data_IF_902280428142
#
_entry.id   IF_902280428142
#
_cell.length_a   1.000
_cell.length_b   1.000
_cell.length_c   1.000
_cell.angle_alpha   90.00
_cell.angle_beta   90.00
_cell.angle_gamma   90.00
#
_symmetry.space_group_name_H-M   'P 1'
#
loop_
_entity.id
_entity.type
_entity.pdbx_description
1 polymer ?
#
# COMPACT_ATOMS: atom_id res chain seq x y z
N UNK A 1 11.63 -13.35 42.79
CA UNK A 1 10.38 -13.22 42.99
C UNK A 1 9.46 -15.15 42.67
N UNK A 2 9.03 -15.01 43.63
CA UNK A 2 8.49 -16.21 43.08
C UNK A 2 6.99 -15.83 43.07
N UNK A 3 6.56 -16.48 41.66
CA UNK A 3 5.31 -16.08 40.91
C UNK A 3 4.66 -17.15 41.39
N UNK A 4 3.04 -17.08 41.72
CA UNK A 4 2.14 -17.45 42.37
C UNK A 4 1.32 -17.81 41.00
N UNK A 5 1.01 -18.63 40.00
CA UNK A 5 -0.41 -18.75 39.52
C UNK A 5 -1.24 -18.88 39.94
N UNK A 6 -2.39 -17.94 39.68
CA UNK A 6 -3.46 -18.13 39.66
C UNK A 6 -4.31 -19.18 39.04
N UNK A 7 -5.53 -19.72 39.66
CA UNK A 7 -5.79 -20.75 38.83
C UNK A 7 -6.77 -20.63 37.97
N UNK A 8 -6.77 -20.93 36.99
CA UNK A 8 -8.06 -20.49 35.86
C UNK A 8 -9.20 -21.00 36.06
N UNK A 9 -10.46 -20.65 35.99
CA UNK A 9 -11.39 -21.14 36.14
C UNK A 9 -11.74 -21.84 34.80
N UNK A 10 -11.14 -22.16 33.19
CA UNK A 10 -11.02 -22.20 32.89
C UNK A 10 -10.43 -24.03 32.20
N UNK A 11 -11.48 -24.57 31.99
CA UNK A 11 -10.55 -25.76 31.75
C UNK A 11 -10.21 -26.30 30.23
N UNK A 12 -8.82 -25.77 30.58
CA UNK A 12 -8.17 -26.08 29.34
C UNK A 12 -8.21 -28.04 28.85
N UNK A 13 -8.24 -28.81 29.83
CA UNK A 13 -8.20 -30.18 28.90
C UNK A 13 -9.56 -30.17 28.51
N UNK A 14 -10.78 -29.68 28.40
CA UNK A 14 -11.72 -29.45 27.78
C UNK A 14 -11.60 -29.48 26.26
N UNK A 15 -10.43 -29.07 25.77
CA UNK A 15 -10.11 -28.50 24.53
C UNK A 15 -11.09 -27.52 23.72
N UNK A 16 -10.76 -26.69 22.46
CA UNK A 16 -10.91 -25.35 21.79
C UNK A 16 -12.68 -25.55 22.16
N UNK A 17 -13.21 -24.74 22.77
CA UNK A 17 -14.47 -24.29 22.70
C UNK A 17 -15.27 -24.41 21.33
N UNK A 18 -16.49 -25.31 21.16
CA UNK A 18 -17.38 -25.13 19.49
C UNK A 18 -17.55 -24.21 19.71
N UNK A 19 -17.82 -23.90 18.73
CA UNK A 19 -18.30 -22.77 17.86
C UNK A 19 -19.66 -23.00 17.33
N UNK A 20 -20.86 -23.39 18.22
CA UNK A 20 -22.61 -23.71 17.62
C UNK A 20 -22.97 -22.10 17.02
N UNK A 21 -22.21 -21.44 16.81
CA UNK A 21 -23.06 -20.47 15.86
C UNK A 21 -22.30 -19.67 15.44
N UNK A 22 -21.85 -19.15 14.08
CA UNK A 22 -21.27 -17.92 13.30
C UNK A 22 -22.00 -16.31 13.53
N UNK A 23 -21.52 -15.05 14.06
CA UNK A 23 -22.53 -13.76 13.77
C UNK A 23 -22.25 -13.72 12.45
N UNK A 24 -23.47 -13.79 12.11
CA UNK A 24 -23.92 -12.70 10.56
C UNK A 24 -23.20 -11.49 10.47
N UNK A 25 -22.43 -11.69 9.05
CA UNK A 25 -21.80 -10.25 8.93
C UNK A 25 -22.08 -9.19 8.18
N UNK A 26 -22.58 -8.03 9.48
CA UNK A 26 -23.58 -6.84 9.04
C UNK A 26 -22.38 -5.81 8.38
N UNK A 27 -22.23 -5.34 6.82
CA UNK A 27 -21.53 -4.54 6.79
C UNK A 27 -22.23 -3.33 7.03
N UNK A 28 -21.82 -2.20 7.26
CA UNK A 28 -22.14 -0.60 7.23
C UNK A 28 -22.77 -0.08 5.59
N UNK A 29 -23.95 0.82 6.01
CA UNK A 29 -24.24 1.06 4.41
C UNK A 29 -23.10 2.28 4.06
N UNK A 30 -22.63 1.71 2.75
CA UNK A 30 -21.51 2.91 2.10
C UNK A 30 -22.60 3.70 1.30
N UNK A 31 -22.01 5.13 1.82
CA UNK A 31 -22.62 6.25 1.09
C UNK A 31 -21.70 6.78 0.10
N UNK A 32 -22.47 7.49 -1.46
CA UNK A 32 -21.30 8.35 -1.73
C UNK A 32 -21.67 9.35 -2.29
N UNK A 33 -20.74 10.09 -2.46
CA UNK A 33 -20.42 11.54 -3.30
C UNK A 33 -18.88 11.44 -3.97
N UNK A 34 -19.53 12.43 -4.75
CA UNK A 34 -18.24 13.39 -5.81
C UNK A 34 -18.31 14.94 -5.20
N UNK A 35 -16.88 14.90 -5.03
CA UNK A 35 -15.66 16.09 -4.94
C UNK A 35 -15.77 16.82 -6.00
N UNK A 36 -15.54 18.34 -5.75
CA UNK A 36 -15.78 19.20 -6.76
C UNK A 36 -14.68 18.94 -7.89
N UNK A 37 -13.48 17.98 -7.57
CA UNK A 37 -12.53 18.28 -8.76
C UNK A 37 -12.62 16.74 -9.41
N UNK A 38 -13.56 16.27 -8.76
CA UNK A 38 -14.38 15.09 -9.34
C UNK A 38 -14.17 13.35 -9.25
N UNK A 39 -12.86 13.38 -7.71
CA UNK A 39 -13.05 12.64 -7.13
C UNK A 39 -14.01 11.65 -6.43
N UNK A 40 -14.50 10.79 -6.91
CA UNK A 40 -15.22 9.78 -5.88
C UNK A 40 -15.32 9.53 -4.30
N UNK A 41 -16.33 9.88 -3.38
CA UNK A 41 -15.68 9.46 -2.36
C UNK A 41 -16.58 8.14 -1.93
N UNK A 42 -16.13 7.36 -0.87
CA UNK A 42 -16.91 6.23 -0.54
C UNK A 42 -17.10 6.36 0.81
N UNK A 43 -18.15 6.81 1.90
CA UNK A 43 -18.24 6.31 3.19
C UNK A 43 -18.97 5.81 3.92
N UNK A 44 -18.31 5.05 4.99
CA UNK A 44 -19.09 4.13 5.89
C UNK A 44 -18.67 4.76 7.41
N UNK A 45 -20.10 5.49 8.33
CA UNK A 45 -20.18 5.89 8.96
C UNK A 45 -19.91 4.85 10.29
N UNK A 46 -19.10 5.67 10.96
CA UNK A 46 -18.51 4.45 12.74
C UNK A 46 -18.36 5.46 13.48
N UNK A 47 -19.35 5.65 14.69
CA UNK A 47 -19.40 6.77 15.85
C UNK A 47 -18.71 6.15 16.91
N UNK A 48 -18.79 4.58 17.01
CA UNK A 48 -17.69 4.22 18.75
C UNK A 48 -17.14 4.69 18.97
N UNK A 49 -16.19 5.58 18.34
CA UNK A 49 -14.48 6.16 18.51
C UNK A 49 -14.92 7.58 17.58
N UNK A 50 -14.19 8.64 17.64
CA UNK A 50 -14.17 9.84 17.93
C UNK A 50 -12.66 9.78 16.59
N UNK A 51 -12.72 8.95 15.58
CA UNK A 51 -11.49 8.89 14.76
C UNK A 51 -12.28 8.75 13.49
N UNK A 52 -11.43 9.56 12.80
CA UNK A 52 -11.81 9.54 11.15
C UNK A 52 -10.29 8.93 10.46
N UNK A 53 -10.61 7.70 9.51
CA UNK A 53 -9.81 7.42 8.90
C UNK A 53 -10.07 7.56 7.39
N UNK A 54 -8.98 7.73 6.79
CA UNK A 54 -8.71 7.75 4.86
C UNK A 54 -7.77 7.79 4.25
N UNK A 55 -8.77 7.24 3.06
CA UNK A 55 -7.15 6.91 2.01
C UNK A 55 -7.61 7.14 0.92
N UNK A 56 -6.78 7.62 -0.16
CA UNK A 56 -6.82 7.88 -1.71
C UNK A 56 -6.31 7.23 -2.19
N UNK A 57 -6.81 5.83 -3.18
CA UNK A 57 -6.60 4.94 -3.84
C UNK A 57 -6.02 5.26 -5.05
N UNK A 58 -4.86 5.08 -5.52
CA UNK A 58 -4.36 5.65 -7.12
C UNK A 58 -4.33 4.34 -7.83
N UNK A 59 -4.68 4.45 -9.27
CA UNK A 59 -3.53 3.14 -9.77
C UNK A 59 -2.40 4.30 -10.01
N UNK A 60 -1.28 2.83 -10.97
CA UNK A 60 0.01 3.28 -10.87
C UNK A 60 0.57 2.77 -8.85
N UNK A 61 1.12 1.29 -9.70
CA UNK A 61 2.03 0.89 -8.62
C UNK A 61 3.16 0.35 -9.00
N UNK A 62 3.15 -0.83 -8.54
CA UNK A 62 4.66 -1.34 -9.00
C UNK A 62 4.82 -1.61 -10.60
N UNK A 63 3.58 -1.84 -11.23
CA UNK A 63 3.50 -2.46 -12.91
C UNK A 63 3.46 -0.94 -13.32
N UNK A 64 3.63 0.18 -12.78
CA UNK A 64 4.00 1.49 -13.79
C UNK A 64 5.33 1.67 -13.69
N UNK A 65 5.83 0.97 -12.93
CA UNK A 65 7.67 0.81 -13.56
C UNK A 65 8.34 0.33 -14.56
N UNK A 66 7.27 -0.59 -14.96
CA UNK A 66 7.42 -1.54 -16.02
C UNK A 66 8.39 -0.54 -17.65
N UNK A 67 9.38 -0.73 -17.76
CA UNK A 67 10.33 -0.28 -18.74
C UNK A 67 10.70 1.67 -18.67
N UNK A 68 10.20 1.38 -16.89
CA UNK A 68 11.37 2.89 -16.56
C UNK A 68 12.25 2.12 -15.14
N UNK A 69 12.52 3.05 -13.98
CA UNK A 69 13.58 2.46 -13.04
C UNK A 69 12.51 1.78 -12.22
N UNK A 70 12.49 0.19 -12.07
CA UNK A 70 12.24 -0.20 -10.61
C UNK A 70 12.33 0.29 -9.58
N UNK A 71 11.23 0.35 -8.89
CA UNK A 71 11.02 0.19 -7.57
C UNK A 71 10.95 2.22 -7.86
N UNK A 72 10.74 3.38 -8.63
CA UNK A 72 10.14 4.80 -8.86
C UNK A 72 8.97 4.62 -8.21
N UNK A 73 7.75 3.88 -7.89
CA UNK A 73 6.73 4.15 -7.36
C UNK A 73 6.79 3.45 -5.96
N UNK A 74 7.35 2.30 -5.42
CA UNK A 74 7.41 2.59 -4.04
C UNK A 74 8.31 3.66 -3.30
N UNK A 75 9.46 4.14 -3.88
CA UNK A 75 10.27 5.20 -3.52
C UNK A 75 9.60 6.62 -3.19
N UNK A 76 8.59 6.86 -4.46
CA UNK A 76 7.85 7.99 -4.86
C UNK A 76 7.06 8.07 -3.70
N UNK A 77 6.50 7.27 -3.05
CA UNK A 77 4.99 7.40 -3.26
C UNK A 77 5.86 7.15 -1.10
N UNK A 78 6.52 6.49 -0.28
CA UNK A 78 7.62 6.19 0.70
C UNK A 78 8.02 7.91 0.69
N UNK A 79 8.25 8.56 -0.04
CA UNK A 79 9.29 9.73 0.20
C UNK A 79 7.50 10.90 0.35
N UNK A 80 6.74 11.12 0.26
CA UNK A 80 5.75 11.91 0.66
C UNK A 80 5.37 12.45 1.56
N UNK A 81 5.60 11.69 2.94
CA UNK A 81 5.63 11.96 4.15
C UNK A 81 7.32 12.68 4.44
N UNK A 82 7.72 12.57 3.85
CA UNK A 82 9.51 13.21 4.45
C UNK A 82 9.85 14.92 4.12
N UNK A 83 8.81 15.43 4.38
CA UNK A 83 8.02 16.99 3.95
C UNK A 83 7.29 17.60 3.07
N UNK A 84 6.64 18.45 3.38
CA UNK A 84 5.31 18.55 2.97
C UNK A 84 5.48 20.77 2.71
N UNK A 85 5.14 21.03 1.42
CA UNK A 85 4.96 22.55 1.65
C UNK A 85 6.67 23.29 2.05
N UNK A 86 5.88 23.89 2.71
CA UNK A 86 7.62 24.76 3.47
C UNK A 86 7.92 24.28 4.92
N UNK A 87 7.73 22.72 5.21
CA UNK A 87 8.15 21.79 5.90
C UNK A 87 8.63 21.05 6.04
N UNK A 88 9.82 20.68 6.31
CA UNK A 88 10.81 19.68 6.13
C UNK A 88 10.27 18.33 6.80
N UNK A 89 11.49 17.59 6.81
CA UNK A 89 10.66 15.93 7.20
C UNK A 89 10.31 16.13 8.39
N UNK A 90 11.36 16.45 9.41
CA UNK A 90 10.99 16.68 10.64
C UNK A 90 9.91 17.80 11.51
N UNK A 91 9.57 18.57 11.22
CA UNK A 91 8.65 19.84 11.24
C UNK A 91 7.60 18.62 10.52
N UNK A 92 7.22 18.23 9.51
CA UNK A 92 6.47 17.82 9.01
C UNK A 92 5.48 16.54 9.99
N UNK A 93 6.83 15.91 10.49
CA UNK A 93 6.57 14.60 11.42
C UNK A 93 5.77 15.33 12.60
N UNK A 94 6.59 16.00 13.14
CA UNK A 94 6.28 17.11 14.61
C UNK A 94 5.01 17.72 14.81
N UNK A 95 4.16 18.13 13.40
CA UNK A 95 3.31 18.65 12.87
C UNK A 95 1.90 17.74 13.18
N UNK A 96 2.24 16.39 12.52
CA UNK A 96 1.37 15.53 12.39
C UNK A 96 1.56 14.97 13.63
N UNK A 97 2.34 14.63 14.64
CA UNK A 97 2.15 14.25 15.79
C UNK A 97 1.28 15.05 16.81
N UNK A 98 1.73 16.53 16.84
CA UNK A 98 1.15 16.81 17.89
C UNK A 98 -0.29 17.05 17.50
N UNK A 99 -0.83 16.53 16.40
CA UNK A 99 -2.54 16.81 16.02
C UNK A 99 -3.05 15.19 16.54
N UNK A 100 -2.00 14.21 16.77
CA UNK A 100 -2.51 12.87 17.34
C UNK A 100 -3.02 12.17 15.80
N UNK A 101 -2.27 13.00 14.65
CA UNK A 101 -2.46 12.21 13.42
C UNK A 101 -1.44 11.44 13.36
N UNK A 102 -1.93 10.16 11.90
CA UNK A 102 -0.89 9.35 11.42
C UNK A 102 -1.37 9.50 9.69
N UNK A 103 -0.37 9.96 8.90
CA UNK A 103 -0.20 9.72 7.35
C UNK A 103 0.57 8.93 6.89
N UNK A 104 0.55 8.62 5.86
CA UNK A 104 1.70 7.51 5.56
C UNK A 104 1.11 7.52 3.82
N UNK A 105 1.86 7.32 2.93
CA UNK A 105 1.81 6.72 1.97
C UNK A 105 2.09 5.06 1.01
N UNK A 106 2.23 4.55 0.22
CA UNK A 106 2.68 3.34 -0.39
C UNK A 106 2.44 2.68 -1.60
N UNK A 107 2.77 1.56 -2.12
CA UNK A 107 2.91 1.59 -3.43
C UNK A 107 2.01 0.34 -3.54
N UNK A 108 1.49 -0.81 -3.76
CA UNK A 108 1.49 -2.06 -4.38
C UNK A 108 2.01 -2.51 -5.78
N UNK A 109 1.47 -3.41 -5.82
CA UNK A 109 1.45 -4.35 -7.56
C UNK A 109 1.00 -3.66 -8.48
N UNK A 110 -0.39 -2.46 -7.96
CA UNK A 110 -1.20 -2.56 -9.34
C UNK A 110 -1.92 -1.09 -8.84
N UNK A 111 -1.75 -0.75 -7.56
CA UNK A 111 -1.92 0.55 -7.14
C UNK A 111 -1.30 0.97 -6.10
N UNK A 112 -1.36 2.53 -5.66
CA UNK A 112 -0.55 3.02 -4.89
C UNK A 112 -1.82 4.05 -3.76
N UNK A 113 -1.84 4.15 -2.30
CA UNK A 113 -2.65 4.59 -1.69
C UNK A 113 -1.99 5.67 -0.76
N UNK A 114 -2.55 6.47 -0.16
CA UNK A 114 -2.29 7.38 0.90
C UNK A 114 -3.17 7.89 1.61
N UNK A 115 -2.57 7.55 3.16
CA UNK A 115 -4.00 7.28 4.16
C UNK A 115 -3.31 8.45 4.91
N UNK A 116 -4.96 8.71 5.96
CA UNK A 116 -5.24 9.49 7.22
C UNK A 116 -5.29 8.96 8.44
N UNK A 117 -5.30 8.75 9.19
CA UNK A 117 -6.08 8.88 10.48
C UNK A 117 -5.98 10.01 11.46
N UNK A 118 -7.36 10.21 11.88
CA UNK A 118 -7.08 11.63 12.94
C UNK A 118 -7.99 11.73 13.80
N UNK A 119 -7.88 12.71 14.83
CA UNK A 119 -8.93 12.51 15.74
C UNK A 119 -9.84 13.42 15.18
N UNK A 120 -11.38 12.77 15.28
CA UNK A 120 -12.35 14.23 14.91
C UNK A 120 -12.10 15.32 15.01
N UNK A 121 -11.72 15.81 16.26
CA UNK A 121 -11.72 17.60 16.61
C UNK A 121 -10.56 17.68 16.00
N UNK A 122 -9.19 17.13 15.48
CA UNK A 122 -8.55 17.44 14.74
C UNK A 122 -8.54 17.64 12.97
N UNK A 123 -9.33 16.75 12.81
CA UNK A 123 -9.64 16.64 11.33
C UNK A 123 -9.27 17.31 10.30
N UNK A 124 -9.91 18.80 10.21
CA UNK A 124 -9.56 20.30 9.54
C UNK A 124 -8.01 20.26 9.00
N UNK A 125 -7.20 20.19 10.70
CA UNK A 125 -6.03 20.45 10.46
C UNK A 125 -4.88 19.29 10.03
N UNK A 126 -5.54 18.44 10.34
CA UNK A 126 -5.06 17.00 9.71
C UNK A 126 -5.10 17.16 7.81
N UNK A 127 -6.43 17.02 8.15
CA UNK A 127 -6.64 17.38 6.23
C UNK A 127 -5.98 18.46 5.73
N UNK A 128 -5.84 19.73 6.12
CA UNK A 128 -4.64 20.45 5.29
C UNK A 128 -2.99 19.68 5.39
N UNK A 129 -2.49 19.11 6.20
CA UNK A 129 -1.04 18.25 6.43
C UNK A 129 -1.31 17.56 5.02
N UNK A 130 -2.16 16.45 5.30
CA UNK A 130 -2.60 15.39 4.33
C UNK A 130 -2.38 15.88 3.04
N UNK A 131 -3.41 16.85 2.77
CA UNK A 131 -3.32 17.73 1.17
C UNK A 131 -2.33 18.08 1.17
N UNK A 132 -1.63 18.88 1.56
CA UNK A 132 -0.18 19.26 1.50
C UNK A 132 1.15 17.98 1.12
N UNK A 133 0.79 16.91 2.08
CA UNK A 133 1.77 15.65 1.98
C UNK A 133 1.20 15.37 0.35
N UNK A 134 0.24 15.73 -0.20
CA UNK A 134 -0.50 14.86 -1.44
C UNK A 134 0.00 15.93 -2.63
N UNK A 135 -0.33 17.19 -2.45
CA UNK A 135 -0.22 18.06 -3.30
C UNK A 135 1.20 18.95 -3.60
N UNK A 136 1.95 19.09 -3.06
CA UNK A 136 3.19 19.53 -2.64
C UNK A 136 4.05 18.86 -1.80
N UNK A 137 4.54 17.14 -1.92
CA UNK A 137 5.87 16.94 -1.25
C UNK A 137 7.76 17.14 -1.68
N UNK A 138 7.99 17.51 -0.87
CA UNK A 138 9.57 18.54 -1.23
C UNK A 138 10.08 17.55 -1.96
N UNK A 139 10.27 16.12 -1.94
CA UNK A 139 11.06 15.58 -2.33
C UNK A 139 13.06 16.18 -2.14
N UNK A 140 12.91 16.86 -1.26
CA UNK A 140 14.15 17.53 -0.82
C UNK A 140 15.25 16.51 -1.25
N UNK A 141 16.58 17.12 -2.14
CA UNK A 141 17.59 15.80 -2.60
C UNK A 141 18.62 15.03 -1.29
N UNK A 142 18.57 16.16 -0.52
CA UNK A 142 19.42 15.76 0.97
C UNK A 142 18.63 14.22 1.65
N UNK A 143 17.14 14.69 1.61
CA UNK A 143 16.09 13.10 1.86
C UNK A 143 16.15 12.20 0.80
N UNK A 144 15.99 12.84 -0.51
CA UNK A 144 16.24 11.63 -1.74
C UNK A 144 17.72 10.27 -1.53
N UNK A 145 19.21 11.16 -1.16
CA UNK A 145 20.11 10.52 -0.90
C UNK A 145 19.64 9.76 0.09
N UNK A 146 19.30 10.01 1.35
CA UNK A 146 19.65 9.52 2.65
C UNK A 146 18.79 8.47 2.71
N UNK A 147 17.33 8.24 2.04
CA UNK A 147 16.37 7.20 2.00
C UNK A 147 17.21 6.38 1.04
N UNK A 148 17.33 6.47 0.05
CA UNK A 148 18.31 5.84 -1.27
C UNK A 148 19.44 4.95 -0.58
N UNK A 149 20.36 5.71 -0.08
CA UNK A 149 21.54 4.54 0.79
C UNK A 149 20.84 3.72 1.78
N UNK A 150 19.54 3.85 2.69
CA UNK A 150 18.86 2.99 3.48
C UNK A 150 18.02 1.76 2.52
N UNK A 151 17.76 2.33 1.13
CA UNK A 151 16.91 1.35 0.41
C UNK A 151 17.57 0.65 -0.08
N UNK A 152 18.81 0.99 -0.92
CA UNK A 152 19.78 -0.07 -1.19
C UNK A 152 20.22 -0.57 -0.40
N UNK A 153 20.61 -0.60 1.21
CA UNK A 153 21.08 -1.19 2.24
C UNK A 153 19.78 -2.52 2.46
N UNK A 154 18.49 -2.20 1.81
CA UNK A 154 17.29 -2.69 2.50
C UNK A 154 17.27 -4.32 1.41
N UNK A 155 17.87 -3.64 0.10
CA UNK A 155 17.66 -4.52 -1.20
C UNK A 155 18.65 -5.17 -0.61
N UNK A 156 19.78 -5.40 -0.37
CA UNK A 156 20.57 -5.82 -0.23
C UNK A 156 20.02 -7.32 0.83
N UNK A 157 20.09 -6.68 1.84
CA UNK A 157 19.07 -7.53 2.96
C UNK A 157 17.90 -8.68 2.86
N UNK A 158 17.17 -8.09 1.70
CA UNK A 158 16.16 -8.84 1.47
C UNK A 158 17.03 -9.61 0.07
N UNK A 159 17.51 -9.83 -0.38
CA UNK A 159 18.44 -10.85 -0.99
C UNK A 159 19.27 -11.45 -0.38
N UNK A 160 19.38 -11.31 0.98
CA UNK A 160 20.27 -11.77 1.71
C UNK A 160 19.57 -12.86 2.04
N UNK A 161 18.13 -12.78 2.31
CA UNK A 161 16.98 -13.58 2.83
C UNK A 161 16.53 -14.71 2.49
N UNK A 162 16.37 -15.63 2.67
CA UNK A 162 16.01 -16.52 1.69
C UNK A 162 14.80 -16.54 0.96
N UNK A 163 13.44 -15.91 1.49
CA UNK A 163 12.40 -15.49 1.21
C UNK A 163 12.36 -14.58 0.14
N UNK A 164 12.93 -13.59 0.84
CA UNK A 164 13.05 -11.69 0.00
C UNK A 164 13.92 -12.27 -1.22
N UNK A 165 14.96 -13.27 -1.38
CA UNK A 165 15.51 -13.80 -2.68
C UNK A 165 14.41 -14.37 -3.43
N UNK A 166 13.73 -15.29 -3.30
CA UNK A 166 12.49 -16.04 -3.98
C UNK A 166 11.39 -14.87 -4.58
N UNK A 167 10.75 -14.37 -3.24
CA UNK A 167 10.52 -13.17 -3.88
C UNK A 167 10.85 -12.39 -4.82
N UNK A 168 12.02 -12.56 -5.51
CA UNK A 168 11.96 -11.63 -6.41
C UNK A 168 12.70 -12.30 -7.64
N UNK A 169 12.61 -14.17 -7.19
CA UNK A 169 13.08 -14.97 -8.43
C UNK A 169 11.74 -14.99 -9.21
N UNK A 170 10.62 -16.12 -7.84
CA UNK A 170 9.52 -16.33 -8.77
C UNK A 170 8.97 -15.56 -9.47
N UNK A 171 8.10 -14.27 -9.33
CA UNK A 171 7.34 -13.24 -10.70
C UNK A 171 8.22 -13.52 -12.29
N UNK A 172 9.19 -13.31 -12.60
CA UNK A 172 9.93 -13.57 -13.59
C UNK A 172 9.72 -15.25 -14.32
N UNK A 173 9.68 -15.76 -13.32
CA UNK A 173 9.60 -17.28 -13.25
C UNK A 173 8.26 -17.85 -13.65
N UNK A 174 7.00 -17.07 -13.24
CA UNK A 174 5.45 -17.04 -13.27
C UNK A 174 4.92 -16.71 -14.35
N UNK A 175 5.63 -15.19 -14.52
CA UNK A 175 4.69 -14.57 -15.87
C UNK A 175 5.44 -14.48 -16.98
N UNK A 176 6.76 -14.93 -16.74
CA UNK A 176 8.15 -15.04 -18.00
C UNK A 176 8.09 -12.96 -17.95
N UNK A 177 9.27 -12.80 -19.11
CA UNK A 177 10.16 -11.66 -19.44
C UNK A 177 9.24 -10.85 -19.99
N UNK A 178 9.18 -9.64 -19.31
CA UNK A 178 8.74 -8.35 -20.46
C UNK A 178 6.94 -8.24 -19.82
N UNK A 179 6.55 -9.56 -19.35
CA UNK A 179 4.74 -9.45 -18.16
C UNK A 179 5.23 -8.04 -17.32
N UNK A 180 4.25 -7.07 -17.08
CA UNK A 180 4.21 -6.37 -15.86
C UNK A 180 4.12 -6.92 -14.42
N UNK A 181 3.28 -8.20 -14.63
CA UNK A 181 4.03 -8.58 -13.01
C UNK A 181 5.44 -9.52 -12.96
N UNK A 182 6.25 -9.54 -14.01
CA UNK A 182 7.39 -10.19 -13.95
C UNK A 182 8.81 -9.12 -13.30
N UNK A 183 8.08 -8.76 -11.95
CA UNK A 183 9.05 -7.92 -11.62
C UNK A 183 9.01 -8.54 -10.22
N UNK A 184 10.07 -7.62 -9.03
CA UNK A 184 10.57 -8.33 -8.23
C UNK A 184 8.77 -7.35 -6.59
N UNK A 185 8.13 -8.36 -6.46
CA UNK A 185 6.97 -8.42 -5.32
C UNK A 185 6.86 -7.56 -4.49
N UNK A 186 8.59 -7.57 -3.74
CA UNK A 186 8.77 -6.47 -2.98
C UNK A 186 8.34 -4.67 -3.26
N UNK A 187 8.72 -4.76 -4.27
CA UNK A 187 8.57 -3.69 -4.98
C UNK A 187 9.68 -2.54 -5.12
N UNK A 188 10.58 -2.88 -4.25
CA UNK A 188 11.68 -2.83 -3.82
C UNK A 188 12.83 -2.14 -5.17
N UNK A 189 12.59 -2.82 -6.15
CA UNK A 189 13.45 -2.75 -7.50
C UNK A 189 14.80 -3.32 -7.39
N UNK A 190 15.86 -2.76 -7.98
CA UNK A 190 16.63 -3.31 -7.80
C UNK A 190 18.40 -2.51 -7.43
N UNK A 191 19.31 -2.81 -7.27
CA UNK A 191 20.16 -1.91 -6.52
C UNK A 191 21.00 -1.28 -7.43
N UNK A 192 20.79 -1.40 -8.80
CA UNK A 192 20.77 -0.48 -10.27
C UNK A 192 19.68 0.35 -10.19
N UNK A 193 18.74 0.10 -10.15
CA UNK A 193 17.58 1.10 -10.83
C UNK A 193 17.44 2.29 -9.72
N UNK A 194 17.96 2.22 -8.61
CA UNK A 194 17.78 2.96 -7.37
C UNK A 194 18.51 3.48 -6.96
N UNK A 195 19.77 3.14 -7.62
CA UNK A 195 21.22 4.10 -7.54
C UNK A 195 21.08 5.03 -8.53
N UNK A 196 20.46 4.21 -9.92
CA UNK A 196 20.24 5.38 -10.83
C UNK A 196 18.67 6.72 -10.28
N UNK A 197 18.05 6.64 -10.22
CA UNK A 197 16.62 7.22 -9.44
C UNK A 197 17.60 8.44 -9.47
N UNK A 198 16.23 9.57 -9.38
CA UNK A 198 16.88 11.33 -9.52
C UNK A 198 15.44 11.53 -9.10
N UNK A 199 15.69 13.18 -8.06
CA UNK A 199 14.62 13.68 -7.83
C UNK A 199 13.28 13.75 -9.29
N UNK A 200 14.09 13.71 -10.36
CA UNK A 200 12.74 14.19 -11.03
C UNK A 200 12.12 12.91 -11.67
N UNK A 201 12.64 11.80 -11.77
CA UNK A 201 11.74 10.50 -11.60
C UNK A 201 10.63 10.90 -10.62
N UNK A 202 11.06 10.67 -9.46
CA UNK A 202 9.58 11.05 -8.43
C UNK A 202 8.98 11.91 -8.64
N UNK A 203 9.14 13.16 -9.19
CA UNK A 203 8.35 14.22 -9.31
C UNK A 203 7.62 13.30 -10.69
N UNK A 204 7.96 13.15 -11.83
CA UNK A 204 7.66 12.58 -12.68
C UNK A 204 6.43 11.66 -12.38
N UNK A 205 6.64 10.59 -11.10
CA UNK A 205 6.08 9.75 -11.34
C UNK A 205 5.04 10.27 -10.22
N UNK A 206 4.96 10.92 -9.17
CA UNK A 206 3.91 12.15 -8.52
C UNK A 206 3.33 12.59 -9.42
N UNK A 207 3.33 13.60 -10.48
CA UNK A 207 2.75 14.40 -10.96
C UNK A 207 1.83 13.39 -12.36
N UNK A 208 2.17 12.02 -12.70
CA UNK A 208 1.69 11.37 -13.44
C UNK A 208 0.55 10.53 -12.92
N UNK A 209 0.78 9.87 -11.49
CA UNK A 209 -0.02 9.11 -11.07
C UNK A 209 -0.80 9.08 -9.70
N UNK A 210 -0.32 10.50 -8.29
CA UNK A 210 -1.18 11.56 -7.81
C UNK A 210 -1.96 12.31 -7.73
N UNK A 211 -3.11 12.46 -8.60
CA UNK A 211 -3.85 13.43 -8.77
C UNK A 211 -5.25 12.56 -8.64
N UNK A 212 -6.00 13.67 -8.42
CA UNK A 212 -7.83 13.62 -8.36
C UNK A 212 -8.45 12.83 -9.48
N UNK A 213 -7.91 12.77 -10.44
CA UNK A 213 -8.81 12.21 -11.50
C UNK A 213 -8.12 10.45 -12.08
N UNK A 214 -6.96 9.74 -11.12
CA UNK A 214 -6.79 8.79 -10.95
C UNK A 214 -7.10 7.99 -10.04
N UNK A 215 -8.06 8.81 -9.01
CA UNK A 215 -8.15 8.41 -7.18
C UNK A 215 -9.88 8.86 -7.29
N UNK A 216 -9.93 7.04 -5.83
CA UNK A 216 -11.21 6.94 -5.50
C UNK A 216 -10.25 7.35 -4.12
N UNK A 217 -11.58 7.99 -3.55
CA UNK A 217 -11.03 8.45 -1.80
C UNK A 217 -12.47 7.10 -0.53
N UNK A 218 -11.95 6.28 -0.41
CA UNK A 218 -12.51 5.71 0.98
C UNK A 218 -12.17 6.58 2.26
N UNK A 219 -13.34 6.64 2.84
CA UNK A 219 -13.48 7.15 4.64
C UNK A 219 -14.50 6.28 5.19
N UNK A 220 -13.55 6.11 6.43
CA UNK A 220 -14.26 5.61 7.57
C UNK A 220 -14.58 5.76 8.58
N UNK A 221 -15.63 6.24 9.70
CA UNK A 221 -15.25 6.78 10.95
C UNK A 221 -16.66 7.57 11.10
N UNK A 222 -16.14 8.48 12.42
CA UNK A 222 -17.38 9.47 12.87
C UNK A 222 -17.06 10.52 12.13
N UNK A 223 -18.06 10.98 11.37
CA UNK A 223 -18.08 11.51 10.06
C UNK A 223 -19.55 11.20 9.39
N UNK A 224 -20.06 12.51 8.65
CA UNK A 224 -20.92 11.76 7.65
C UNK A 224 -20.94 12.83 6.57
N UNK A 225 -21.70 12.52 5.21
CA UNK A 225 -21.14 13.36 4.39
C UNK A 225 -21.24 14.61 4.01
N UNK A 226 -22.26 15.09 5.01
CA UNK A 226 -22.46 16.44 5.04
C UNK A 226 -21.37 17.32 5.90
N UNK A 227 -20.79 16.49 7.24
CA UNK A 227 -19.46 16.91 7.68
C UNK A 227 -18.52 17.48 6.86
N UNK A 228 -18.13 15.84 5.87
CA UNK A 228 -16.54 15.70 5.05
C UNK A 228 -16.93 15.71 4.58
N UNK A 229 -17.48 15.99 3.30
CA UNK A 229 -17.39 17.09 1.90
C UNK A 229 -17.36 18.11 1.58
N UNK A 230 -18.14 19.23 2.90
CA UNK A 230 -16.99 20.82 2.65
C UNK A 230 -15.72 20.39 3.25
N UNK A 231 -14.93 19.57 3.98
CA UNK A 231 -14.03 19.27 4.16
C UNK A 231 -12.59 18.62 3.35
N UNK A 232 -13.36 17.94 2.57
CA UNK A 232 -13.11 17.67 1.52
C UNK A 232 -12.58 18.64 0.46
N UNK A 233 -13.60 19.06 -0.25
CA UNK A 233 -13.94 20.42 -0.73
C UNK A 233 -12.71 21.46 -0.68
N UNK A 234 -12.92 21.81 0.58
CA UNK A 234 -11.72 22.78 1.29
C UNK A 234 -10.36 22.48 1.16
N UNK A 235 -10.09 21.42 0.98
CA UNK A 235 -8.44 20.60 0.67
C UNK A 235 -8.22 20.53 -0.58
N UNK A 236 -9.04 19.94 -1.23
CA UNK A 236 -8.91 18.96 -2.57
C UNK A 236 -9.73 19.72 -3.91
N UNK A 237 -10.99 20.03 -3.37
CA UNK A 237 -11.67 20.91 -4.63
C UNK A 237 -10.87 21.29 -5.72
N UNK A 238 -10.03 22.02 -5.78
CA UNK A 238 -9.78 23.27 -6.22
C UNK A 238 -7.91 21.98 -7.47
N UNK A 239 -7.97 20.94 -6.53
CA UNK A 239 -6.65 20.44 -6.52
C UNK A 239 -7.11 19.19 -7.75
N UNK A 240 -5.77 19.06 -9.35
CA UNK A 240 -6.00 18.71 -10.38
C UNK A 240 -4.82 18.10 -11.10
N UNK A 241 -4.61 17.44 -11.97
CA UNK A 241 -3.55 17.08 -12.36
C UNK A 241 -2.99 17.48 -13.76
N UNK A 242 -1.89 17.69 -14.25
CA UNK A 242 -1.64 18.35 -14.96
C UNK A 242 -1.52 17.45 -16.33
N UNK A 243 -1.81 17.92 -17.33
CA UNK A 243 -1.79 17.09 -18.96
C UNK A 243 -3.08 15.68 -18.26
N UNK A 244 -2.84 14.67 -19.33
CA UNK A 244 -3.62 13.26 -19.72
C UNK A 244 -2.96 12.69 -18.59
N UNK A 245 -4.24 11.87 -17.85
CA UNK A 245 -3.99 11.17 -16.95
C UNK A 245 -3.39 9.71 -17.65
N UNK A 246 -2.30 9.24 -16.95
CA UNK A 246 -1.95 8.03 -17.41
C UNK A 246 -3.34 6.51 -17.71
N UNK A 247 -2.68 5.98 -18.70
CA UNK A 247 -3.71 4.92 -18.59
C UNK A 247 -3.10 3.74 -17.72
N UNK A 248 -4.27 2.89 -17.36
CA UNK A 248 -4.10 2.03 -17.03
C UNK A 248 -3.00 0.63 -17.09
N UNK A 249 -1.93 0.11 -16.65
CA UNK A 249 -1.42 -1.06 -17.11
C UNK A 249 -1.99 -1.88 -17.40
N UNK A 250 -2.08 -2.36 -18.78
CA UNK A 250 -2.77 -3.74 -19.52
C UNK A 250 -1.77 -4.80 -18.72
N UNK A 251 -2.51 -5.51 -18.33
CA UNK A 251 -2.32 -6.58 -17.89
C UNK A 251 -2.73 -8.20 -18.61
N UNK A 252 -2.02 -8.75 -19.10
CA UNK A 252 -1.96 -9.87 -20.22
C UNK A 252 -2.64 -11.33 -19.35
N UNK A 253 -2.84 -12.42 -19.88
CA UNK A 253 -3.24 -13.30 -19.26
C UNK A 253 -1.95 -14.02 -19.73
N UNK A 254 -1.76 -15.01 -18.21
CA UNK A 254 -0.71 -15.81 -19.08
C UNK A 254 -1.07 -17.54 -18.73
N UNK A 255 -0.30 -18.03 -20.07
CA UNK A 255 -0.72 -19.34 -19.51
C UNK A 255 -0.62 -20.30 -19.00
N UNK A 256 -0.73 -21.66 -18.05
CA UNK A 256 -0.48 -22.17 -17.41
C UNK A 256 0.77 -23.22 -17.72
N UNK A 257 1.84 -23.55 -17.49
CA UNK A 257 2.91 -24.73 -17.88
C UNK A 257 1.66 -25.61 -17.96
N UNK A 258 2.19 -26.78 -18.97
CA UNK A 258 1.30 -28.19 -18.92
C UNK A 258 2.22 -29.24 -18.03
N UNK A 259 3.27 -28.76 -17.61
CA UNK A 259 4.23 -29.67 -16.68
C UNK A 259 4.53 -28.65 -15.23
N UNK A 260 4.83 -29.33 -14.08
CA UNK A 260 5.31 -28.43 -12.79
C UNK A 260 6.80 -28.40 -12.94
N UNK A 261 7.14 -27.25 -13.09
CA UNK A 261 8.69 -27.02 -13.31
C UNK A 261 9.37 -26.46 -11.82
N UNK A 262 10.51 -27.20 -11.31
CA UNK A 262 11.47 -27.05 -10.44
C UNK A 262 12.41 -26.59 -10.70
N UNK A 263 12.72 -24.87 -9.69
CA UNK A 263 13.88 -24.01 -9.91
C UNK A 263 14.75 -24.01 -8.32
N UNK A 264 15.41 -24.40 -8.53
CA UNK A 264 17.20 -24.41 -7.38
C UNK A 264 17.65 -23.09 -7.96
N UNK A 265 17.41 -22.76 -6.17
CA UNK A 265 18.26 -20.70 -6.11
C UNK A 265 19.19 -21.70 -4.66
N UNK A 266 20.76 -21.57 -5.34
CA UNK A 266 21.21 -22.03 -4.86
C UNK A 266 21.64 -20.97 -3.62
N UNK A 267 22.24 -20.91 -2.36
CA UNK A 267 22.73 -19.72 -1.76
C UNK A 267 23.31 -20.91 -0.76
N UNK A 268 24.97 -20.61 -0.67
CA UNK A 268 25.69 -21.29 0.09
C UNK A 268 25.71 -20.44 1.59
N UNK A 269 25.67 -21.09 2.52
CA UNK A 269 25.99 -21.00 4.17
C UNK A 269 24.18 -21.09 4.63
N UNK A 270 23.21 -21.05 3.45
CA UNK A 270 21.87 -20.70 3.93
C UNK A 270 21.38 -22.47 5.68
N UNK A 271 21.16 -21.93 6.74
CA UNK A 271 20.74 -22.34 7.59
C UNK A 271 19.39 -23.83 7.08
N UNK A 272 18.66 -22.71 6.32
CA UNK A 272 17.29 -23.68 6.01
C UNK A 272 17.21 -23.48 4.88
N UNK A 273 16.73 -24.41 4.10
CA UNK A 273 15.79 -24.48 2.54
C UNK A 273 14.30 -23.80 3.07
N UNK A 274 14.00 -22.82 1.69
CA UNK A 274 13.06 -22.35 1.57
C UNK A 274 12.39 -22.96 -0.23
N UNK A 275 11.39 -23.44 0.34
CA UNK A 275 10.63 -23.89 -0.82
C UNK A 275 9.57 -23.26 -0.72
N UNK A 276 9.03 -22.46 -2.13
CA UNK A 276 7.84 -22.21 -2.46
C UNK A 276 7.36 -22.48 -3.32
N UNK A 277 5.91 -23.25 -3.38
CA UNK A 277 5.04 -23.44 -4.39
C UNK A 277 4.07 -22.31 -4.89
N UNK A 278 4.00 -22.38 -6.42
CA UNK A 278 3.25 -20.96 -6.76
C UNK A 278 2.77 -20.91 -8.24
N UNK A 279 1.57 -20.79 -8.72
CA UNK A 279 0.78 -20.82 -10.09
C UNK A 279 0.35 -19.85 -10.22
N UNK A 280 -0.19 -19.43 -11.56
CA UNK A 280 -1.07 -18.18 -11.67
C UNK A 280 -2.22 -18.97 -11.74
N UNK A 281 -3.09 -17.72 -11.01
CA UNK A 281 -4.67 -18.45 -10.70
C UNK A 281 -5.73 -16.98 -11.68
N UNK A 282 -6.67 -17.54 -11.55
CA UNK A 282 -7.74 -16.29 -11.82
C UNK A 282 -7.38 -15.01 -11.16
N UNK A 283 -7.92 -13.76 -12.22
CA UNK A 283 -8.15 -12.39 -11.61
C UNK A 283 -8.84 -12.01 -9.64
N UNK A 284 -8.35 -11.50 -9.25
CA UNK A 284 -9.57 -11.13 -7.84
C UNK A 284 -10.38 -10.66 -8.30
N UNK A 285 -10.84 -10.25 -9.44
CA UNK A 285 -12.31 -10.13 -10.23
C UNK A 285 -13.64 -10.92 -10.63
N UNK A 286 -12.15 -12.29 -10.76
CA UNK A 286 -13.09 -13.44 -10.82
C UNK A 286 -14.40 -13.48 -9.96
N UNK A 287 -15.51 -13.95 -10.36
CA UNK A 287 -16.68 -14.48 -8.70
C UNK A 287 -15.82 -15.69 -8.50
N UNK A 288 -15.03 -16.80 -8.78
CA UNK A 288 -14.32 -17.58 -7.90
C UNK A 288 -13.41 -17.46 -6.81
N UNK A 289 -12.67 -16.12 -6.79
CA UNK A 289 -11.54 -15.45 -6.39
C UNK A 289 -11.24 -16.36 -4.68
N UNK A 290 -12.61 -15.79 -3.92
CA UNK A 290 -13.07 -16.08 -2.67
C UNK A 290 -12.79 -17.62 -2.38
N UNK A 291 -13.57 -18.34 -3.48
CA UNK A 291 -13.01 -19.86 -3.51
C UNK A 291 -11.44 -20.31 -3.08
N UNK A 292 -11.37 -19.95 -4.25
CA UNK A 292 -9.54 -19.77 -4.59
C UNK A 292 -8.89 -19.69 -3.15
N UNK A 293 -8.76 -18.37 -2.92
CA UNK A 293 -8.13 -18.12 -0.96
C UNK A 293 -8.38 -19.22 0.11
N UNK A 294 -10.02 -19.64 0.16
CA UNK A 294 -10.61 -20.91 0.55
C UNK A 294 -9.50 -21.55 0.54
N UNK A 295 -9.80 -22.33 -0.80
CA UNK A 295 -8.70 -23.38 -1.06
C UNK A 295 -7.35 -23.40 -0.63
N UNK A 296 -6.87 -22.47 -0.63
CA UNK A 296 -5.31 -22.16 -0.51
C UNK A 296 -5.25 -22.26 0.97
N UNK A 297 -5.52 -21.39 1.57
CA UNK A 297 -5.82 -21.50 2.78
C UNK A 297 -5.93 -22.75 3.36
N UNK A 298 -6.78 -24.09 2.66
CA UNK A 298 -6.84 -24.98 3.32
C UNK A 298 -5.01 -26.32 2.63
N UNK A 299 -4.59 -25.51 1.93
CA UNK A 299 -3.85 -26.17 1.52
C UNK A 299 -2.42 -26.43 2.04
N UNK A 300 -1.92 -24.89 2.86
CA UNK A 300 -1.24 -24.40 3.54
C UNK A 300 -0.65 -23.59 3.33
#
# INVERSE_FOLDING_TARGET
PKYTTTPSSVDRKAGVPKTDSYPELKFPALQRATLKNGTQVILAERHDIPVVQMSYEFNGGYTSDVGQKLGTSSFAMGMLDEGAGDLDSLAFANRVEALGATVGAGASLDGSNAYLSALKENLDPSLALYAQMLRNPSFAQADVDRIKASWIAGIKQEKAQPNGATMRVLPPLLYGAGHPYAIPFSGSGTEASITSLTRDDLVAFHQAWVRPENASLVVVGDTTLAEIVPLLDKHFGDWKGEGPAPAPVAVASVERPAKGRVFLVDQPGAIQANIIAGQVVPSSKDPAAIKFDIANAVLG
#
